data_IF_806094594707
#
_entry.id   IF_806094594707
#
_cell.length_a   1.000
_cell.length_b   1.000
_cell.length_c   1.000
_cell.angle_alpha   90.00
_cell.angle_beta   90.00
_cell.angle_gamma   90.00
#
_symmetry.space_group_name_H-M   'P 1'
#
loop_
_entity.id
_entity.type
_entity.pdbx_description
1 polymer ?
#
# COMPACT_ATOMS: atom_id res chain seq x y z
N UNK A 1 -38.84 -58.78 34.36
CA UNK A 1 -37.72 -58.01 33.30
C UNK A 1 -37.89 -56.94 32.91
N UNK A 2 -37.60 -55.79 33.27
CA UNK A 2 -37.61 -54.32 32.74
C UNK A 2 -36.48 -53.77 32.00
N UNK A 3 -36.41 -53.50 30.42
CA UNK A 3 -35.29 -53.27 29.98
C UNK A 3 -35.46 -51.53 29.48
N UNK A 4 -34.51 -51.08 30.28
CA UNK A 4 -34.22 -49.27 30.51
C UNK A 4 -33.73 -48.85 28.92
N UNK A 5 -33.91 -48.63 28.08
CA UNK A 5 -33.53 -48.09 26.91
C UNK A 5 -32.85 -46.48 27.47
N UNK A 6 -31.66 -46.37 27.20
CA UNK A 6 -30.61 -45.11 27.21
C UNK A 6 -30.93 -44.44 25.62
N UNK A 7 -31.33 -43.07 25.94
CA UNK A 7 -31.46 -42.49 24.82
C UNK A 7 -30.14 -41.69 24.92
N UNK A 8 -28.90 -41.75 24.10
CA UNK A 8 -28.10 -41.11 23.38
C UNK A 8 -28.07 -39.52 23.12
N UNK A 9 -28.09 -38.91 23.88
CA UNK A 9 -28.33 -37.40 23.10
C UNK A 9 -27.18 -37.15 22.82
N UNK A 10 -26.84 -36.84 21.30
CA UNK A 10 -25.53 -36.09 21.08
C UNK A 10 -25.62 -35.18 20.67
N UNK A 11 -24.87 -34.34 21.75
CA UNK A 11 -24.76 -32.66 21.66
C UNK A 11 -24.20 -31.82 20.43
N UNK A 12 -24.94 -31.33 19.58
CA UNK A 12 -24.21 -30.62 18.13
C UNK A 12 -23.34 -29.18 18.87
N UNK A 13 -22.13 -29.79 18.92
CA UNK A 13 -21.32 -28.39 19.49
C UNK A 13 -20.96 -27.77 18.46
N UNK A 14 -21.94 -26.68 18.17
CA UNK A 14 -21.52 -25.61 17.25
C UNK A 14 -20.00 -24.81 17.58
N UNK A 15 -19.46 -25.03 16.18
CA UNK A 15 -18.22 -24.68 16.39
C UNK A 15 -18.44 -23.03 16.56
N UNK A 16 -17.21 -22.20 17.07
CA UNK A 16 -17.66 -20.87 17.20
C UNK A 16 -17.14 -20.28 15.80
N UNK A 17 -17.71 -19.34 15.08
CA UNK A 17 -17.47 -18.59 14.05
C UNK A 17 -16.18 -18.07 13.67
N UNK A 18 -15.61 -18.32 12.79
CA UNK A 18 -14.02 -18.25 12.40
C UNK A 18 -13.86 -16.67 12.51
N UNK A 19 -13.26 -16.07 13.50
CA UNK A 19 -12.97 -14.69 13.37
C UNK A 19 -12.64 -14.28 12.44
N UNK A 20 -13.35 -13.25 11.61
CA UNK A 20 -13.03 -12.50 10.06
C UNK A 20 -11.25 -12.11 10.76
N UNK A 21 -10.34 -12.66 10.04
CA UNK A 21 -8.77 -12.40 9.80
C UNK A 21 -9.10 -10.85 9.93
N UNK A 22 -8.30 -9.95 10.88
CA UNK A 22 -8.71 -8.84 11.01
C UNK A 22 -7.69 -7.90 9.75
N UNK A 23 -8.80 -7.38 9.00
CA UNK A 23 -7.80 -6.20 7.97
C UNK A 23 -7.10 -5.26 8.32
N UNK A 24 -5.60 -5.45 7.86
CA UNK A 24 -4.46 -4.85 8.27
C UNK A 24 -4.01 -4.11 7.40
N UNK A 25 -2.92 -3.10 7.13
CA UNK A 25 -2.29 -2.11 6.08
C UNK A 25 -1.86 -1.06 6.96
N UNK A 26 -0.03 -1.23 6.16
CA UNK A 26 0.65 -0.59 6.51
C UNK A 26 0.87 0.66 5.49
N UNK A 27 0.62 1.82 5.58
CA UNK A 27 1.12 2.77 4.80
C UNK A 27 2.68 3.51 4.76
N UNK A 28 3.30 3.05 3.92
CA UNK A 28 4.95 3.33 3.88
C UNK A 28 5.25 4.47 3.26
N UNK A 29 5.74 5.44 3.31
CA UNK A 29 5.61 6.52 2.63
C UNK A 29 6.47 8.24 2.81
N UNK A 30 6.75 9.04 2.16
CA UNK A 30 7.26 10.32 2.44
C UNK A 30 5.79 11.39 2.95
N UNK A 31 6.15 12.51 2.40
CA UNK A 31 5.14 13.81 2.08
C UNK A 31 3.71 13.49 2.03
N UNK A 32 3.76 13.16 0.60
CA UNK A 32 2.47 12.76 -0.58
C UNK A 32 2.04 11.74 0.99
N UNK A 33 2.62 10.80 1.32
CA UNK A 33 1.70 9.66 2.44
C UNK A 33 1.27 10.50 3.72
N UNK A 34 2.50 11.44 4.42
CA UNK A 34 1.91 12.34 5.62
C UNK A 34 0.57 12.92 5.00
N UNK A 35 0.29 13.50 3.53
CA UNK A 35 -1.18 14.34 3.16
C UNK A 35 -2.04 13.61 3.22
N UNK A 36 -2.09 12.18 2.75
CA UNK A 36 -3.05 11.33 2.70
C UNK A 36 -3.61 11.00 4.09
N UNK A 37 -3.18 11.00 4.53
CA UNK A 37 -2.82 10.48 6.36
C UNK A 37 -4.80 11.05 7.01
N UNK A 38 -4.52 12.09 7.14
CA UNK A 38 -5.91 12.32 7.33
C UNK A 38 -7.32 11.34 7.16
N UNK A 39 -7.70 11.34 5.79
CA UNK A 39 -8.42 11.28 5.08
C UNK A 39 -8.44 9.69 5.07
N UNK A 40 -7.44 8.88 5.09
CA UNK A 40 -7.56 7.02 5.27
C UNK A 40 -8.67 6.63 6.52
N UNK A 41 -8.98 7.06 7.48
CA UNK A 41 -9.73 6.71 8.60
C UNK A 41 -11.01 6.64 7.93
N UNK A 42 -11.82 7.32 7.28
CA UNK A 42 -12.99 7.52 6.53
C UNK A 42 -12.94 6.34 5.54
N UNK A 43 -11.84 6.43 4.68
CA UNK A 43 -11.93 5.63 3.59
C UNK A 43 -11.80 3.68 3.82
N UNK A 44 -11.37 3.50 4.94
CA UNK A 44 -11.24 2.45 5.50
C UNK A 44 -11.77 2.17 7.14
N UNK A 45 -12.86 1.92 7.30
CA UNK A 45 -13.23 2.21 9.06
C UNK A 45 -12.91 0.74 9.45
N UNK A 46 -12.94 -0.23 8.60
CA UNK A 46 -12.87 -1.33 9.28
C UNK A 46 -11.40 -2.33 8.80
N UNK A 47 -10.63 -0.82 8.89
CA UNK A 47 -9.15 -1.58 8.45
C UNK A 47 -8.01 -1.31 9.75
N UNK A 48 -7.37 -2.34 10.34
CA UNK A 48 -6.04 -1.58 11.01
C UNK A 48 -4.96 -0.85 10.38
N UNK A 49 -5.10 0.58 10.28
CA UNK A 49 -4.31 1.17 9.00
C UNK A 49 -3.27 1.40 10.29
N UNK A 50 -1.74 1.11 10.26
CA UNK A 50 -0.75 1.62 10.68
C UNK A 50 0.44 2.24 10.08
N UNK A 51 0.95 3.43 9.96
CA UNK A 51 1.02 4.27 9.62
C UNK A 51 3.05 4.88 9.61
N UNK A 52 3.63 4.74 8.22
CA UNK A 52 4.77 5.12 8.79
C UNK A 52 5.27 6.34 7.76
N UNK A 53 4.99 7.36 7.53
CA UNK A 53 5.47 8.10 6.45
C UNK A 53 6.50 9.51 6.88
N UNK A 54 7.30 10.09 6.34
CA UNK A 54 8.33 10.79 6.69
C UNK A 54 8.81 11.77 5.65
N UNK A 55 8.52 12.96 5.54
CA UNK A 55 8.87 13.81 4.59
C UNK A 55 10.42 13.74 4.17
N UNK A 56 10.30 14.03 2.57
CA UNK A 56 12.09 13.41 2.40
C UNK A 56 12.70 12.30 2.23
N UNK A 57 11.36 10.99 2.46
CA UNK A 57 12.03 10.33 2.67
C UNK A 57 12.27 9.21 1.17
N UNK A 58 13.48 8.32 1.02
CA UNK A 58 13.57 8.12 -0.14
C UNK A 58 13.01 6.56 -0.46
N UNK A 59 13.04 6.07 -1.39
CA UNK A 59 12.65 4.41 -1.87
C UNK A 59 13.32 3.66 -1.52
N UNK A 60 14.91 3.72 -1.09
CA UNK A 60 15.92 2.69 -0.24
C UNK A 60 15.57 2.51 0.76
N UNK A 61 14.68 3.52 1.90
CA UNK A 61 14.50 3.21 3.11
C UNK A 61 13.14 2.22 2.92
N UNK A 62 12.41 2.17 2.28
CA UNK A 62 11.41 1.59 2.35
C UNK A 62 11.39 -0.28 3.00
N UNK A 63 12.14 -0.82 2.32
CA UNK A 63 12.36 -1.71 2.99
C UNK A 63 12.78 -2.17 4.63
N UNK A 64 13.02 -1.05 5.22
CA UNK A 64 13.69 -1.01 6.54
C UNK A 64 12.47 -0.65 7.72
N UNK A 65 11.74 0.32 6.86
CA UNK A 65 10.77 0.49 7.90
C UNK A 65 9.46 -0.39 7.68
N UNK A 66 9.78 -1.39 6.59
CA UNK A 66 8.56 -2.72 6.53
C UNK A 66 9.53 -3.71 8.14
N UNK A 67 10.86 -3.90 7.91
CA UNK A 67 11.76 -4.66 8.39
C UNK A 67 11.55 -4.02 10.18
N UNK A 68 11.04 -3.25 10.52
CA UNK A 68 10.86 -2.81 12.04
C UNK A 68 9.43 -3.46 12.50
N UNK A 69 8.17 -3.87 11.50
CA UNK A 69 7.39 -4.07 12.01
C UNK A 69 7.33 -5.91 12.26
N UNK A 70 8.45 -6.37 11.73
CA UNK A 70 8.93 -8.06 12.10
C UNK A 70 7.31 -8.81 11.47
N UNK A 71 7.48 -9.33 12.38
CA UNK A 71 5.90 -10.31 12.91
C UNK A 71 4.29 -10.05 12.46
N UNK A 72 4.62 -8.33 12.51
CA UNK A 72 3.54 -7.57 12.85
C UNK A 72 3.62 -7.18 11.43
N UNK A 73 3.97 -7.36 10.25
CA UNK A 73 3.94 -6.84 9.03
C UNK A 73 2.84 -6.87 8.76
N UNK A 74 1.70 -6.17 8.25
CA UNK A 74 0.04 -6.37 7.64
C UNK A 74 0.45 -7.53 6.70
N UNK A 75 -0.62 -8.07 5.66
CA UNK A 75 -0.44 -8.51 5.22
C UNK A 75 -1.06 -7.63 3.79
N UNK A 76 -0.96 -6.71 3.53
CA UNK A 76 -1.24 -5.32 2.67
C UNK A 76 -0.23 -4.40 2.79
N UNK A 77 0.63 -4.00 2.01
CA UNK A 77 1.31 -2.23 2.26
C UNK A 77 1.08 -1.98 1.05
N UNK A 78 1.02 -0.84 1.38
CA UNK A 78 0.68 0.68 0.42
C UNK A 78 2.43 1.19 0.67
N UNK A 79 2.68 1.36 -0.29
CA UNK A 79 3.81 1.91 -0.84
C UNK A 79 4.01 3.97 -1.43
N UNK A 80 4.00 4.59 -1.08
CA UNK A 80 4.50 6.09 -1.55
C UNK A 80 5.63 6.74 -1.38
N UNK A 81 6.77 6.15 -2.27
CA UNK A 81 7.83 6.01 -2.22
C UNK A 81 8.60 6.51 -4.00
N UNK A 82 9.82 7.33 -4.12
CA UNK A 82 10.61 7.42 -5.16
C UNK A 82 10.65 8.99 -5.63
N UNK A 83 9.88 9.39 -4.83
CA UNK A 83 9.08 11.11 -5.28
C UNK A 83 10.39 12.13 -5.13
N UNK A 84 11.14 11.45 -4.04
CA UNK A 84 12.39 12.16 -3.69
C UNK A 84 13.01 11.68 -4.00
N UNK A 85 13.65 10.81 -4.93
CA UNK A 85 14.60 10.11 -5.60
C UNK A 85 15.18 10.66 -6.80
N UNK A 86 16.26 10.61 -7.62
CA UNK A 86 17.30 11.02 -8.83
C UNK A 86 16.56 9.99 -9.49
N UNK A 87 15.46 10.69 -10.58
CA UNK A 87 14.77 9.99 -11.18
C UNK A 87 15.63 9.26 -12.43
N UNK A 88 17.14 10.14 -12.45
CA UNK A 88 18.35 9.00 -13.56
C UNK A 88 18.53 8.03 -12.68
N UNK A 89 18.37 7.84 -11.58
CA UNK A 89 19.14 6.06 -11.12
C UNK A 89 17.89 5.62 -10.75
N UNK A 90 17.95 4.74 -12.01
CA UNK A 90 16.80 3.69 -12.17
C UNK A 90 16.82 2.32 -11.71
N UNK A 91 18.38 1.98 -11.34
CA UNK A 91 18.36 0.84 -11.00
C UNK A 91 18.54 0.85 -9.62
N UNK A 92 19.07 2.19 -8.85
CA UNK A 92 18.71 2.17 -7.43
C UNK A 92 17.30 2.33 -7.07
N UNK A 93 16.27 2.42 -7.75
CA UNK A 93 14.75 2.87 -7.67
C UNK A 93 14.56 0.85 -8.08
N UNK A 94 15.17 0.04 -9.12
CA UNK A 94 14.74 -1.20 -8.96
C UNK A 94 15.05 -2.08 -8.13
N UNK A 95 16.39 -2.07 -7.68
CA UNK A 95 16.41 -2.64 -6.08
C UNK A 95 16.24 -1.77 -5.07
N UNK A 96 15.41 -0.93 -4.67
CA UNK A 96 14.66 -0.33 -3.79
C UNK A 96 13.52 -1.18 -3.61
N UNK A 97 12.74 -1.70 -4.83
CA UNK A 97 11.59 -2.15 -5.27
C UNK A 97 11.74 -3.28 -5.11
N UNK A 98 13.35 -4.23 -5.13
CA UNK A 98 13.39 -5.79 -4.95
C UNK A 98 13.64 -6.00 -3.99
N UNK A 99 14.07 -4.90 -2.68
CA UNK A 99 14.17 -4.85 -1.51
C UNK A 99 12.90 -5.10 -0.48
N UNK A 100 12.09 -4.01 -1.00
CA UNK A 100 10.53 -3.93 -0.58
C UNK A 100 10.31 -5.11 -0.57
N UNK A 101 10.33 -5.69 -1.91
CA UNK A 101 9.61 -6.65 -2.18
C UNK A 101 10.23 -8.07 -1.58
N UNK A 102 10.90 -8.55 -1.19
CA UNK A 102 11.95 -9.59 -0.41
C UNK A 102 11.41 -9.60 1.05
N UNK A 103 11.14 -8.01 1.86
CA UNK A 103 10.56 -8.24 2.87
C UNK A 103 8.98 -8.36 3.02
N UNK A 104 8.57 -8.08 1.50
CA UNK A 104 6.79 -8.89 1.84
C UNK A 104 6.77 -10.12 1.43
N UNK A 105 7.69 -10.65 0.86
CA UNK A 105 7.82 -11.81 0.78
C UNK A 105 6.65 -11.84 -0.12
N UNK A 106 6.43 -13.55 -0.68
CA UNK A 106 5.25 -13.90 -1.36
C UNK A 106 4.03 -13.99 -1.01
N UNK A 107 3.61 -14.03 0.45
CA UNK A 107 2.10 -13.80 0.94
C UNK A 107 1.76 -12.20 1.24
N UNK A 108 2.22 -11.36 0.76
CA UNK A 108 1.57 -10.30 1.61
C UNK A 108 1.68 -9.13 -0.03
N UNK A 109 0.57 -8.33 -0.36
CA UNK A 109 0.16 -7.61 -1.62
C UNK A 109 1.08 -6.50 -1.29
N UNK A 110 1.72 -6.10 -2.28
CA UNK A 110 2.21 -4.89 -2.10
C UNK A 110 1.22 -3.43 -2.93
N UNK A 111 1.09 -2.26 -2.66
CA UNK A 111 0.46 -1.40 -3.94
C UNK A 111 1.22 -0.54 -3.41
N UNK A 112 2.37 0.18 -4.76
CA UNK A 112 3.06 1.20 -4.60
C UNK A 112 2.48 2.20 -5.95
N UNK A 113 2.12 3.08 -5.33
CA UNK A 113 1.83 4.59 -6.35
C UNK A 113 2.52 4.90 -7.04
N UNK A 114 2.53 4.76 -7.87
CA UNK A 114 3.65 5.78 -9.35
C UNK A 114 3.12 7.24 -9.20
N UNK A 115 4.84 8.24 -9.53
CA UNK A 115 4.84 8.92 -9.07
C UNK A 115 4.97 9.94 -10.23
N UNK A 116 4.04 11.11 -10.08
CA UNK A 116 3.49 12.63 -10.48
C UNK A 116 4.83 13.33 -9.40
N UNK A 117 5.73 14.01 -10.72
CA UNK A 117 6.74 15.01 -10.11
C UNK A 117 7.18 16.26 -10.99
N UNK A 118 7.73 17.00 -11.29
CA UNK A 118 8.12 17.61 -12.60
C UNK A 118 9.72 17.09 -12.60
N UNK A 119 10.08 17.33 -14.02
CA UNK A 119 11.79 16.73 -14.04
C UNK A 119 12.25 17.02 -12.76
N UNK A 120 13.11 16.49 -12.41
CA UNK A 120 14.42 16.46 -11.38
C UNK A 120 15.91 16.62 -12.50
N UNK A 121 16.65 18.20 -12.23
CA UNK A 121 17.72 17.90 -13.09
C UNK A 121 17.82 17.47 -14.63
N UNK A 122 16.62 17.89 -15.02
CA UNK A 122 16.36 17.45 -16.66
C UNK A 122 15.59 16.43 -16.85
N UNK A 123 15.70 15.23 -15.80
CA UNK A 123 15.27 14.22 -16.19
C UNK A 123 13.83 13.94 -15.60
N UNK A 124 13.09 13.25 -15.88
CA UNK A 124 11.44 13.03 -15.95
C UNK A 124 11.51 11.73 -15.21
N UNK A 125 10.34 11.56 -14.18
CA UNK A 125 9.77 10.40 -14.09
C UNK A 125 9.24 9.31 -14.20
N UNK A 126 9.01 9.86 -15.81
CA UNK A 126 8.91 9.09 -16.60
C UNK A 126 9.60 7.06 -16.51
N UNK A 127 10.56 7.41 -16.53
CA UNK A 127 11.54 5.97 -16.29
C UNK A 127 11.33 5.32 -15.00
N UNK A 128 10.85 5.79 -13.71
CA UNK A 128 10.60 5.07 -12.41
C UNK A 128 9.40 4.58 -12.38
N UNK A 129 8.37 5.40 -13.37
CA UNK A 129 7.16 4.68 -13.59
C UNK A 129 7.14 3.55 -14.75
N UNK A 130 7.75 3.84 -15.67
CA UNK A 130 7.99 2.13 -16.58
C UNK A 130 8.92 1.16 -15.46
N UNK A 131 9.89 1.37 -15.23
CA UNK A 131 10.23 0.25 -13.79
C UNK A 131 9.39 -0.28 -12.86
N UNK A 132 8.80 0.55 -12.10
CA UNK A 132 7.44 -0.06 -11.21
C UNK A 132 6.80 -0.60 -12.24
N UNK A 133 5.94 -0.65 -13.60
CA UNK A 133 5.10 -1.38 -13.97
C UNK A 133 5.81 -2.38 -14.59
N UNK A 134 7.06 -2.47 -15.13
CA UNK A 134 7.82 -3.60 -15.22
C UNK A 134 8.02 -4.42 -14.33
N UNK A 135 8.40 -4.12 -12.95
CA UNK A 135 8.28 -4.47 -11.88
C UNK A 135 7.13 -5.26 -11.08
N UNK A 136 6.05 -4.64 -11.21
CA UNK A 136 5.02 -5.06 -11.22
C UNK A 136 4.04 -6.05 -12.45
N UNK A 137 4.54 -6.22 -13.60
CA UNK A 137 4.11 -7.39 -14.55
C UNK A 137 4.74 -8.46 -14.23
N UNK A 138 5.93 -8.96 -13.36
CA UNK A 138 6.82 -9.67 -13.17
C UNK A 138 6.26 -10.41 -11.78
N UNK A 139 5.72 -9.96 -10.81
CA UNK A 139 5.22 -10.13 -9.15
C UNK A 139 3.93 -10.10 -9.29
N UNK A 140 3.07 -11.07 -8.93
CA UNK A 140 2.15 -10.91 -9.00
C UNK A 140 1.03 -10.65 -7.60
N UNK A 141 2.09 -10.13 -6.60
CA UNK A 141 1.97 -9.40 -5.94
C UNK A 141 2.02 -7.94 -5.39
N UNK A 142 2.76 -7.43 -6.32
CA UNK A 142 2.80 -6.33 -6.35
C UNK A 142 2.11 -5.64 -7.64
N UNK A 143 1.39 -4.17 -6.94
CA UNK A 143 0.26 -3.87 -7.92
C UNK A 143 0.61 -2.36 -7.47
N UNK A 144 0.27 -1.58 -8.87
CA UNK A 144 0.39 -0.18 -9.33
C UNK A 144 -0.57 0.69 -8.74
N UNK A 145 -1.08 1.45 -7.53
CA UNK A 145 -1.64 2.74 -8.04
C UNK A 145 -1.48 3.83 -8.51
N UNK A 146 -2.29 4.06 -10.09
CA UNK A 146 -2.19 4.95 -11.22
C UNK A 146 -2.45 6.34 -10.62
N UNK A 147 -1.82 6.61 -9.91
CA UNK A 147 -1.93 8.34 -9.51
C UNK A 147 -1.84 9.38 -10.46
N UNK A 148 -0.50 8.70 -11.90
CA UNK A 148 -0.53 9.79 -13.04
C UNK A 148 -1.59 9.84 -13.89
N UNK A 149 -2.26 8.12 -13.78
CA UNK A 149 -3.85 8.79 -14.68
C UNK A 149 -4.36 9.38 -13.80
N UNK A 150 -4.63 9.46 -12.67
CA UNK A 150 -5.68 10.46 -12.07
C UNK A 150 -5.31 11.95 -12.25
N UNK A 151 -4.28 11.99 -11.50
CA UNK A 151 -4.09 13.30 -11.85
C UNK A 151 -3.91 13.92 -13.25
N UNK A 152 -3.71 13.23 -13.99
CA UNK A 152 -3.50 13.64 -15.46
C UNK A 152 -5.38 14.23 -16.16
N UNK A 153 -6.44 13.79 -15.17
CA UNK A 153 -7.77 13.68 -15.80
C UNK A 153 -8.28 15.12 -14.56
N UNK A 154 -7.11 15.55 -14.00
CA UNK A 154 -7.72 16.41 -12.69
C UNK A 154 -6.34 17.00 -12.39
N UNK A 155 -5.94 17.83 -13.50
CA UNK A 155 -4.65 18.83 -12.85
C UNK A 155 -4.86 19.53 -11.89
N UNK A 156 -6.04 20.21 -11.53
CA UNK A 156 -6.07 20.84 -10.53
C UNK A 156 -6.03 20.46 -9.12
N UNK A 157 -5.53 19.66 -8.85
CA UNK A 157 -5.20 18.53 -7.93
C UNK A 157 -3.98 19.14 -7.13
N UNK A 158 -3.05 19.55 -8.08
CA UNK A 158 -1.83 19.37 -8.29
C UNK A 158 -1.26 20.86 -7.34
N UNK A 159 -0.44 21.28 -6.53
CA UNK A 159 -0.25 22.16 -5.81
C UNK A 159 1.08 22.77 -6.58
N UNK A 160 1.45 24.19 -6.34
CA UNK A 160 2.71 24.75 -7.38
C UNK A 160 3.93 23.95 -7.81
N UNK A 161 4.07 23.12 -6.60
CA UNK A 161 5.36 22.34 -6.78
C UNK A 161 4.93 21.15 -7.71
N UNK A 162 4.30 21.07 -8.22
CA UNK A 162 3.55 19.84 -9.25
C UNK A 162 3.79 18.59 -8.74
N UNK A 163 4.18 18.04 -7.60
CA UNK A 163 4.07 17.27 -6.93
C UNK A 163 2.94 16.80 -5.55
N UNK A 164 2.69 17.95 -5.05
CA UNK A 164 2.07 17.76 -3.68
C UNK A 164 0.37 17.90 -4.30
N UNK A 165 -0.42 17.70 -3.49
CA UNK A 165 -1.72 18.09 -4.07
C UNK A 165 -2.35 19.57 -2.95
N UNK A 166 -3.79 19.29 -3.24
CA UNK A 166 -4.93 20.14 -2.73
C UNK A 166 -5.17 19.13 -1.87
N UNK A 167 -6.04 19.44 -0.55
CA UNK A 167 -7.18 19.11 0.21
C UNK A 167 -7.51 17.79 -0.54
N UNK A 168 -8.30 18.54 -1.62
CA UNK A 168 -9.16 17.22 -2.48
C UNK A 168 -8.44 16.57 -3.29
N UNK A 169 -7.39 16.50 -3.48
CA UNK A 169 -6.25 15.51 -4.50
C UNK A 169 -5.79 14.73 -2.93
N UNK A 170 -5.48 14.99 -2.03
CA UNK A 170 -4.94 13.98 -0.76
C UNK A 170 -6.65 13.01 -0.69
N UNK A 171 -7.61 13.39 -0.71
CA UNK A 171 -8.62 12.68 -0.23
C UNK A 171 -9.04 12.24 -1.38
N UNK A 172 -8.65 12.16 -2.77
CA UNK A 172 -9.43 11.42 -3.86
C UNK A 172 -7.41 10.45 -4.07
N UNK A 173 -6.38 10.50 -3.35
CA UNK A 173 -5.54 9.63 -3.30
C UNK A 173 -5.83 8.80 -2.05
N UNK A 174 -6.19 9.15 -0.79
CA UNK A 174 -6.75 8.07 -0.37
C UNK A 174 -8.17 6.80 -0.90
N UNK A 175 -8.66 7.61 -1.57
CA UNK A 175 -9.72 7.00 -2.06
C UNK A 175 -9.38 5.82 -2.87
N UNK A 176 -8.31 5.98 -4.04
CA UNK A 176 -7.58 5.58 -4.55
C UNK A 176 -6.56 4.45 -3.90
N UNK A 177 -5.97 4.33 -3.16
CA UNK A 177 -5.42 3.62 -2.03
C UNK A 177 -6.50 3.08 -1.56
N UNK A 178 -7.45 3.27 -1.31
CA UNK A 178 -8.83 2.24 -0.54
C UNK A 178 -9.40 1.05 -1.63
N UNK A 179 -9.32 1.69 -2.75
CA UNK A 179 -9.80 0.91 -3.91
C UNK A 179 -8.74 -0.38 -4.46
N UNK A 180 -7.62 -0.15 -4.40
CA UNK A 180 -6.29 -0.43 -4.45
C UNK A 180 -6.04 -1.76 -3.35
N UNK A 181 -6.23 -1.39 -2.15
CA UNK A 181 -5.84 -2.20 -0.87
C UNK A 181 -6.86 -3.42 -0.46
N UNK A 182 -7.72 -3.04 -1.34
CA UNK A 182 -8.97 -3.87 -1.26
C UNK A 182 -9.16 -4.82 -1.99
N UNK A 183 -8.55 -5.21 -2.99
CA UNK A 183 -8.37 -5.89 -3.75
C UNK A 183 -7.28 -6.84 -4.05
N UNK A 184 -6.61 -6.52 -2.64
CA UNK A 184 -5.49 -7.66 -2.11
C UNK A 184 -5.86 -8.63 -1.31
N UNK A 185 -7.28 -8.41 -1.21
CA UNK A 185 -8.41 -9.00 -0.24
C UNK A 185 -8.85 -10.82 -1.20
#
# INVERSE_FOLDING_TARGET
MRRVLAMLVAGLALAPPASAAERSLLVNGDSLAEGTKPYIPRELPSWRVMQSAAVSRHAYQGDEVMRRYGSRLPRVVHVSLGTNDDPGDLDGFRDAIADVMRVAGRSRCVVWANIVRPPYRGVSYRGYNRVLADEASRRANLRVLNWVRMVRRHPEWLADDGAHVSARGYQARAEALARSVRRCE
#
